data_IF_651890586075
#
_entry.id   IF_651890586075
#
_cell.length_a   1.000
_cell.length_b   1.000
_cell.length_c   1.000
_cell.angle_alpha   90.00
_cell.angle_beta   90.00
_cell.angle_gamma   90.00
#
_symmetry.space_group_name_H-M   'P 1'
#
loop_
_entity.id
_entity.type
_entity.pdbx_description
1 polymer ?
#
# COMPACT_ATOMS: atom_id res chain seq x y z
N UNK A 1 -38.99 -13.50 30.63
CA UNK A 1 -38.40 -12.81 29.23
C UNK A 1 -37.19 -12.28 29.88
N UNK A 2 -36.17 -12.82 29.28
CA UNK A 2 -34.63 -12.32 29.42
C UNK A 2 -34.54 -11.13 28.01
N UNK A 3 -34.12 -10.15 28.05
CA UNK A 3 -33.90 -9.48 26.99
C UNK A 3 -32.16 -9.80 26.92
N UNK A 4 -31.65 -10.38 25.64
CA UNK A 4 -30.20 -10.50 26.04
C UNK A 4 -30.00 -8.86 25.20
N UNK A 5 -28.97 -8.19 25.37
CA UNK A 5 -28.37 -7.38 24.53
C UNK A 5 -27.28 -7.95 24.10
N UNK A 6 -27.40 -7.62 22.44
CA UNK A 6 -26.04 -7.75 21.61
C UNK A 6 -24.76 -7.57 22.32
N UNK A 7 -23.62 -8.36 22.91
CA UNK A 7 -22.11 -7.67 22.73
C UNK A 7 -21.29 -7.49 21.19
N UNK A 8 -21.68 -6.41 21.51
CA UNK A 8 -20.47 -5.66 20.61
C UNK A 8 -19.02 -6.04 20.80
N UNK A 9 -18.54 -6.98 19.91
CA UNK A 9 -17.17 -7.13 20.09
C UNK A 9 -16.93 -6.04 19.33
N UNK A 10 -15.20 -5.28 19.77
CA UNK A 10 -14.99 -4.28 19.11
C UNK A 10 -13.68 -4.67 18.19
N UNK A 11 -13.98 -3.97 16.86
CA UNK A 11 -13.21 -4.65 16.20
C UNK A 11 -12.05 -4.48 16.22
N UNK A 12 -10.97 -5.75 16.73
CA UNK A 12 -9.46 -5.85 16.93
C UNK A 12 -9.00 -4.89 16.10
N UNK A 13 -8.42 -3.53 16.73
CA UNK A 13 -7.56 -2.78 15.84
C UNK A 13 -6.42 -3.69 15.15
N UNK A 14 -5.70 -3.92 14.30
CA UNK A 14 -4.14 -4.71 13.96
C UNK A 14 -2.87 -3.96 14.87
N UNK A 15 -2.83 -4.75 16.05
CA UNK A 15 -1.51 -4.67 16.73
C UNK A 15 -0.18 -4.23 16.53
N UNK A 16 0.27 -3.22 16.04
CA UNK A 16 2.02 -2.93 15.83
C UNK A 16 2.95 -4.15 15.96
N UNK A 17 3.10 -4.06 17.60
CA UNK A 17 3.69 -5.01 17.98
C UNK A 17 3.20 -6.46 17.88
N UNK A 18 2.07 -6.94 16.85
CA UNK A 18 1.77 -8.17 16.87
C UNK A 18 2.25 -8.64 15.79
N UNK A 19 2.22 -7.96 14.85
CA UNK A 19 2.86 -7.58 13.09
C UNK A 19 4.30 -7.70 13.38
N UNK A 20 4.60 -6.80 14.17
CA UNK A 20 6.32 -7.09 14.12
C UNK A 20 6.62 -8.46 15.04
N UNK A 21 6.03 -9.03 16.02
CA UNK A 21 6.23 -10.36 16.79
C UNK A 21 6.63 -11.47 15.96
N UNK A 22 5.43 -11.39 14.92
CA UNK A 22 4.93 -12.19 14.02
C UNK A 22 6.37 -12.20 12.99
N UNK A 23 6.87 -11.64 12.40
CA UNK A 23 8.12 -11.35 11.90
C UNK A 23 9.68 -12.02 12.42
N UNK A 24 9.35 -11.67 13.69
CA UNK A 24 10.46 -11.88 14.58
C UNK A 24 10.34 -12.78 14.83
N UNK A 25 9.91 -13.60 15.23
CA UNK A 25 9.37 -14.78 16.17
C UNK A 25 8.97 -16.30 14.90
N UNK A 26 8.09 -15.43 14.36
CA UNK A 26 7.57 -16.92 13.19
C UNK A 26 8.43 -17.80 12.41
N UNK A 27 8.45 -18.95 12.83
CA UNK A 27 9.49 -19.86 11.77
C UNK A 27 8.97 -19.92 10.05
N UNK A 28 7.57 -19.55 9.42
CA UNK A 28 6.66 -18.94 9.21
C UNK A 28 7.18 -17.43 8.08
N UNK A 29 7.67 -16.92 8.97
CA UNK A 29 8.45 -15.37 8.49
C UNK A 29 10.09 -16.11 7.78
N UNK A 30 10.65 -16.95 8.41
CA UNK A 30 11.97 -17.05 8.41
C UNK A 30 12.16 -17.87 6.97
N UNK A 31 10.94 -18.88 6.70
CA UNK A 31 10.64 -19.28 5.15
C UNK A 31 10.49 -18.52 4.16
N UNK A 32 9.76 -17.49 4.54
CA UNK A 32 9.45 -16.37 3.54
C UNK A 32 10.71 -15.37 3.47
N UNK A 33 11.22 -15.16 4.26
CA UNK A 33 12.18 -14.27 4.15
C UNK A 33 13.48 -14.92 3.67
N UNK A 34 13.67 -16.15 3.79
CA UNK A 34 14.74 -16.85 3.14
C UNK A 34 14.73 -17.79 1.56
N UNK A 35 13.20 -17.46 1.17
CA UNK A 35 12.76 -17.28 -0.40
C UNK A 35 12.84 -16.07 -0.83
N UNK A 36 12.45 -15.06 -0.36
CA UNK A 36 12.69 -13.93 -0.75
C UNK A 36 14.16 -13.45 -1.05
N UNK A 37 15.27 -13.63 0.11
CA UNK A 37 16.67 -13.58 -0.50
C UNK A 37 16.88 -13.90 -1.01
N UNK A 38 16.69 -15.48 -1.52
CA UNK A 38 16.94 -16.13 -2.80
C UNK A 38 16.76 -15.85 -4.29
N UNK A 39 15.48 -14.78 -3.97
CA UNK A 39 14.80 -14.15 -4.63
C UNK A 39 15.34 -13.36 -5.46
N UNK A 40 16.33 -12.42 -4.58
CA UNK A 40 17.19 -11.56 -4.73
C UNK A 40 18.58 -12.13 -5.31
N UNK A 41 19.31 -12.97 -4.82
CA UNK A 41 20.43 -13.80 -6.04
C UNK A 41 19.68 -14.33 -6.77
N UNK A 42 18.97 -14.01 -7.71
CA UNK A 42 18.40 -14.62 -8.77
C UNK A 42 18.12 -16.39 -8.97
N UNK A 43 17.90 -16.77 -7.43
CA UNK A 43 17.59 -18.14 -7.33
C UNK A 43 15.94 -18.79 -6.86
N UNK A 44 15.63 -19.72 -7.91
CA UNK A 44 14.35 -19.75 -7.85
C UNK A 44 13.95 -20.55 -6.71
N UNK A 45 12.84 -20.32 -5.08
CA UNK A 45 12.69 -21.14 -4.08
C UNK A 45 10.63 -21.23 -3.95
N UNK A 46 11.08 -22.77 -3.56
CA UNK A 46 9.21 -22.53 -3.81
C UNK A 46 8.55 -22.28 -1.99
N UNK A 47 7.98 -21.46 -2.00
CA UNK A 47 7.20 -20.53 -0.68
C UNK A 47 6.65 -21.98 -0.51
N UNK A 48 7.21 -22.60 0.53
CA UNK A 48 6.18 -24.03 1.48
C UNK A 48 5.27 -23.58 2.54
N UNK A 49 4.65 -22.49 2.39
CA UNK A 49 3.71 -21.55 2.81
C UNK A 49 2.32 -21.73 2.13
N UNK A 50 0.91 -21.80 3.23
CA UNK A 50 -0.65 -21.53 2.36
C UNK A 50 -0.11 -19.96 2.15
N UNK A 51 -0.85 -19.65 1.65
CA UNK A 51 -1.41 -18.76 0.87
C UNK A 51 -1.79 -17.05 2.26
N UNK A 52 -2.44 -17.81 3.01
CA UNK A 52 -2.90 -17.12 4.29
C UNK A 52 -1.70 -16.75 4.88
N UNK A 53 -0.86 -17.37 5.22
CA UNK A 53 0.31 -17.06 5.85
C UNK A 53 1.32 -15.92 5.38
N UNK A 54 1.30 -16.10 3.76
CA UNK A 54 2.61 -15.17 2.90
C UNK A 54 1.90 -14.39 2.83
N UNK A 55 0.43 -13.82 3.22
CA UNK A 55 -0.65 -12.60 2.59
C UNK A 55 -0.26 -11.92 4.52
N UNK A 56 -0.31 -12.79 5.72
CA UNK A 56 -0.72 -11.67 6.57
C UNK A 56 1.04 -11.99 7.12
N UNK A 57 1.77 -12.28 6.60
CA UNK A 57 3.24 -12.01 6.43
C UNK A 57 4.10 -10.81 5.52
N UNK A 58 2.70 -10.51 4.49
CA UNK A 58 3.47 -9.35 3.37
C UNK A 58 2.68 -8.12 3.84
N UNK A 59 1.79 -8.62 4.40
CA UNK A 59 0.86 -7.36 5.09
C UNK A 59 1.53 -6.12 6.38
N UNK A 60 2.33 -7.95 7.49
CA UNK A 60 3.17 -7.52 8.53
C UNK A 60 4.23 -6.43 8.49
N UNK A 61 5.22 -7.16 7.43
CA UNK A 61 6.01 -6.20 6.50
C UNK A 61 5.56 -5.13 5.91
N UNK A 62 4.63 -4.82 5.35
CA UNK A 62 4.02 -3.46 4.85
C UNK A 62 3.89 -2.60 5.92
N UNK A 63 3.01 -3.35 7.09
CA UNK A 63 2.76 -2.40 7.86
C UNK A 63 3.94 -1.63 9.14
N UNK A 64 4.76 -2.54 9.33
CA UNK A 64 6.42 -2.35 10.20
C UNK A 64 7.06 -1.36 8.76
N UNK A 65 6.80 -1.27 7.43
CA UNK A 65 7.68 -0.39 7.11
C UNK A 65 6.97 1.00 7.06
N UNK A 66 5.73 0.74 7.22
CA UNK A 66 5.08 2.32 7.09
C UNK A 66 5.10 2.75 8.48
N UNK A 67 4.97 1.92 9.27
CA UNK A 67 5.60 2.23 10.99
C UNK A 67 6.37 3.01 11.29
N UNK A 68 7.76 2.37 10.15
CA UNK A 68 9.13 3.11 10.52
C UNK A 68 9.33 4.44 9.83
N UNK A 69 8.35 4.36 8.28
CA UNK A 69 8.96 5.25 7.31
C UNK A 69 7.55 6.94 7.44
N UNK A 70 6.42 6.44 7.90
CA UNK A 70 5.62 6.88 7.72
C UNK A 70 4.80 7.69 8.94
N UNK A 71 4.27 6.70 9.45
CA UNK A 71 3.30 7.14 10.58
C UNK A 71 4.05 7.16 12.46
N UNK A 72 5.16 6.42 12.49
CA UNK A 72 5.56 6.27 13.79
C UNK A 72 4.41 5.83 14.83
N UNK A 73 4.75 5.35 16.31
CA UNK A 73 5.75 5.45 16.82
C UNK A 73 7.06 4.63 16.74
N UNK A 74 8.37 4.80 17.02
CA UNK A 74 9.49 4.47 16.98
C UNK A 74 9.62 2.72 17.27
N UNK A 75 10.28 2.38 16.31
CA UNK A 75 9.96 0.56 16.85
C UNK A 75 10.88 0.41 17.74
N UNK A 76 10.77 -0.55 18.95
CA UNK A 76 12.35 -1.19 19.33
C UNK A 76 13.08 -1.12 19.56
N UNK A 77 14.44 -1.23 19.36
CA UNK A 77 15.44 -1.17 18.83
C UNK A 77 16.17 -2.66 19.03
N UNK A 78 15.58 -3.29 19.94
CA UNK A 78 15.80 -5.01 20.02
C UNK A 78 14.87 -5.90 18.76
N UNK A 79 13.53 -5.32 18.69
CA UNK A 79 13.18 -6.12 17.59
C UNK A 79 13.56 -5.67 16.06
N UNK A 80 14.29 -4.22 16.05
CA UNK A 80 14.92 -4.28 14.84
C UNK A 80 15.64 -4.87 14.56
N UNK A 81 16.86 -5.25 16.01
CA UNK A 81 17.90 -5.65 16.01
C UNK A 81 17.71 -6.92 15.16
N UNK A 82 16.21 -7.90 16.14
CA UNK A 82 16.28 -9.38 15.85
C UNK A 82 15.58 -9.62 14.34
N UNK A 83 14.91 -8.50 13.91
CA UNK A 83 14.52 -8.60 12.69
C UNK A 83 15.44 -8.65 11.81
N UNK A 84 16.69 -7.51 11.71
CA UNK A 84 17.97 -7.88 11.23
C UNK A 84 18.54 -8.94 10.86
N UNK A 85 19.00 -9.37 12.08
CA UNK A 85 19.46 -10.71 11.86
C UNK A 85 18.67 -11.12 10.64
N UNK A 86 17.25 -11.68 10.66
CA UNK A 86 16.40 -12.95 10.22
C UNK A 86 17.01 -12.25 8.39
N UNK A 87 17.47 -11.09 8.34
CA UNK A 87 17.78 -10.93 6.61
C UNK A 87 19.04 -10.99 6.47
N UNK A 88 19.85 -10.77 7.96
CA UNK A 88 21.54 -11.28 7.38
C UNK A 88 21.50 -12.99 7.29
N UNK A 89 21.68 -13.48 6.37
CA UNK A 89 21.78 -14.80 5.71
C UNK A 89 23.23 -14.95 4.93
N UNK A 90 23.67 -15.55 5.10
CA UNK A 90 24.84 -16.29 4.33
C UNK A 90 25.53 -15.56 2.84
N UNK A 91 23.82 -15.42 2.20
CA UNK A 91 23.87 -14.71 1.34
C UNK A 91 23.96 -13.34 0.96
N UNK A 92 23.87 -12.82 2.13
CA UNK A 92 23.87 -11.44 1.97
C UNK A 92 24.41 -10.61 3.80
N UNK A 93 25.62 -10.87 3.73
CA UNK A 93 26.87 -11.09 5.01
C UNK A 93 26.39 -9.57 5.94
N UNK A 94 26.30 -8.69 4.72
CA UNK A 94 26.19 -7.00 5.31
C UNK A 94 24.78 -6.68 5.01
N UNK A 95 24.62 -5.61 5.82
CA UNK A 95 23.28 -4.43 5.44
C UNK A 95 23.62 -4.14 4.16
N UNK A 96 24.62 -3.42 3.85
CA UNK A 96 24.95 -2.84 2.79
C UNK A 96 24.99 -3.06 1.24
N UNK A 97 24.74 -4.66 1.28
CA UNK A 97 25.10 -5.37 -0.12
C UNK A 97 23.17 -5.60 0.14
N UNK A 98 22.78 -6.08 1.10
CA UNK A 98 21.09 -6.56 1.36
C UNK A 98 20.12 -5.02 0.47
N UNK A 99 20.48 -3.85 1.15
CA UNK A 99 19.74 -2.90 0.43
C UNK A 99 20.34 -2.38 -0.71
N UNK A 100 21.77 -2.56 -1.78
CA UNK A 100 22.05 -2.41 -2.45
C UNK A 100 20.85 -3.52 -3.66
N UNK A 101 20.98 -4.83 -3.44
CA UNK A 101 19.69 -5.23 -3.78
C UNK A 101 18.53 -5.62 -3.57
N UNK A 102 18.19 -5.06 -2.82
CA UNK A 102 16.81 -4.33 -2.51
C UNK A 102 16.54 -3.28 -3.28
N UNK A 103 17.53 -2.53 -3.71
CA UNK A 103 16.93 -1.47 -4.15
C UNK A 103 17.22 -1.32 -5.54
N UNK A 104 17.96 -2.44 -6.36
CA UNK A 104 18.26 -3.15 -7.66
C UNK A 104 17.01 -3.71 -8.08
N UNK A 105 16.84 -4.58 -6.84
CA UNK A 105 15.15 -5.10 -7.36
C UNK A 105 13.98 -4.12 -6.89
N UNK A 106 13.70 -3.18 -6.61
CA UNK A 106 12.72 -2.36 -6.39
C UNK A 106 12.87 -0.77 -7.55
N UNK A 107 13.99 -1.30 -8.32
CA UNK A 107 13.51 -0.15 -9.59
C UNK A 107 12.75 -1.05 -10.93
N UNK A 108 12.52 0.56 -11.27
CA UNK A 108 11.07 0.62 -12.04
C UNK A 108 11.47 1.56 -13.21
N UNK A 109 11.68 1.28 -14.55
CA UNK A 109 12.05 1.92 -15.79
C UNK A 109 13.09 2.90 -15.74
N UNK A 110 14.48 2.34 -14.80
CA UNK A 110 15.50 2.71 -14.64
C UNK A 110 15.72 3.78 -13.62
N UNK A 111 14.24 4.22 -12.56
CA UNK A 111 14.44 4.68 -11.23
C UNK A 111 14.44 4.05 -10.27
N UNK A 112 15.20 4.43 -9.44
CA UNK A 112 15.59 3.90 -8.07
C UNK A 112 14.83 4.27 -7.03
N UNK A 113 14.34 3.51 -5.95
CA UNK A 113 13.68 4.01 -4.94
C UNK A 113 14.28 5.23 -4.10
N UNK A 114 13.35 5.90 -2.80
CA UNK A 114 14.10 6.98 -2.58
C UNK A 114 15.17 6.48 -1.34
N UNK A 115 16.64 7.27 -1.49
CA UNK A 115 18.15 6.66 -0.89
C UNK A 115 17.61 6.59 0.47
N UNK A 116 16.29 7.65 0.79
CA UNK A 116 16.75 7.96 2.89
C UNK A 116 15.55 6.56 3.21
N UNK A 117 14.59 5.93 2.53
CA UNK A 117 13.78 4.93 3.14
C UNK A 117 14.84 3.90 3.99
N UNK A 118 14.36 3.99 4.98
CA UNK A 118 14.59 3.00 5.89
C UNK A 118 14.07 1.36 6.00
N UNK A 119 14.97 0.55 6.10
CA UNK A 119 14.35 -0.56 5.78
C UNK A 119 13.57 -1.28 4.98
N UNK A 120 14.27 -0.82 3.42
CA UNK A 120 13.51 -0.73 2.68
C UNK A 120 13.39 -2.71 2.19
N UNK A 121 14.27 -3.72 2.92
CA UNK A 121 14.04 -5.04 2.79
C UNK A 121 12.42 -5.43 3.32
N UNK A 122 12.11 -4.85 4.46
CA UNK A 122 10.67 -4.89 4.60
C UNK A 122 9.28 -5.00 3.50
N UNK A 123 9.65 -3.53 2.49
CA UNK A 123 9.11 -2.97 1.73
C UNK A 123 8.94 -4.00 0.47
N UNK A 124 10.46 -4.39 -0.26
CA UNK A 124 10.86 -5.53 -0.97
C UNK A 124 10.05 -6.69 -0.20
N UNK A 125 10.11 -7.36 0.42
CA UNK A 125 9.50 -8.37 1.13
C UNK A 125 8.13 -8.51 1.01
N UNK A 126 7.20 -7.12 1.37
CA UNK A 126 5.75 -7.33 1.74
C UNK A 126 5.47 -7.37 0.08
N UNK A 127 6.07 -6.39 -0.82
CA UNK A 127 5.67 -6.73 -2.40
C UNK A 127 5.90 -8.12 -3.01
N UNK A 128 7.03 -8.87 -2.71
CA UNK A 128 7.58 -10.10 -2.66
C UNK A 128 6.35 -11.36 -2.51
N UNK A 129 5.69 -11.32 -1.00
CA UNK A 129 5.01 -11.83 -0.73
C UNK A 129 3.55 -11.91 -1.49
N UNK A 130 3.01 -10.59 -1.59
CA UNK A 130 1.95 -10.72 -2.15
C UNK A 130 1.84 -10.86 -3.85
N UNK A 131 3.03 -10.86 -4.70
CA UNK A 131 3.14 -11.17 -5.94
C UNK A 131 3.10 -13.02 -5.67
N UNK A 132 3.33 -13.41 -4.65
CA UNK A 132 2.88 -14.96 -4.54
C UNK A 132 1.86 -15.71 -4.06
N UNK A 133 1.10 -14.49 -3.75
CA UNK A 133 -0.84 -15.05 -2.98
C UNK A 133 -1.24 -15.32 -4.26
N UNK A 134 -1.83 -16.45 -4.19
CA UNK A 134 -3.45 -16.39 -5.28
C UNK A 134 -4.13 -15.44 -5.45
N UNK A 135 -5.01 -15.25 -6.49
CA UNK A 135 -6.03 -14.10 -6.67
C UNK A 135 -7.37 -15.03 -5.75
N UNK A 136 -7.23 -16.01 -5.37
CA UNK A 136 -8.38 -16.38 -4.33
C UNK A 136 -9.22 -15.17 -3.92
N UNK A 137 -10.22 -15.62 -3.67
CA UNK A 137 -11.24 -14.85 -2.27
C UNK A 137 -10.91 -14.85 -1.09
N UNK A 138 -9.28 -14.59 -0.85
CA UNK A 138 -8.58 -13.93 0.85
C UNK A 138 -8.48 -12.47 0.73
N UNK A 139 -9.22 -12.68 1.97
CA UNK A 139 -9.38 -11.13 2.66
C UNK A 139 -9.05 -10.90 3.80
N UNK A 140 -8.14 -9.35 3.57
CA UNK A 140 -7.76 -9.23 5.25
C UNK A 140 -8.24 -7.72 5.35
N UNK A 141 -8.49 -7.49 6.69
CA UNK A 141 -9.47 -6.36 6.84
C UNK A 141 -10.29 -5.78 5.92
N UNK A 142 -11.10 -6.81 5.88
CA UNK A 142 -12.57 -6.74 4.88
C UNK A 142 -11.72 -6.22 3.05
N UNK A 143 -10.57 -6.63 3.35
CA UNK A 143 -10.52 -5.98 1.53
C UNK A 143 -9.56 -7.32 0.61
N UNK A 144 -9.68 -7.51 -0.24
CA UNK A 144 -9.16 -8.21 -1.11
C UNK A 144 -7.60 -8.29 -1.62
N UNK A 145 -7.20 -9.20 -1.72
CA UNK A 145 -5.72 -9.28 -1.78
C UNK A 145 -5.37 -8.35 -3.20
N UNK A 146 -6.28 -8.21 -4.19
CA UNK A 146 -5.73 -7.33 -5.76
C UNK A 146 -6.18 -5.79 -5.15
N UNK A 147 -6.45 -5.43 -3.90
CA UNK A 147 -6.35 -4.09 -3.68
C UNK A 147 -5.57 -3.77 -2.43
N UNK A 148 -5.10 -4.51 -1.85
CA UNK A 148 -3.44 -5.07 -1.57
C UNK A 148 -2.16 -4.62 -1.99
N UNK A 149 -2.71 -5.10 -3.34
CA UNK A 149 -1.47 -4.95 -4.50
C UNK A 149 -1.45 -3.70 -4.95
N UNK A 150 -3.09 -3.22 -5.47
CA UNK A 150 -2.63 -1.98 -5.89
C UNK A 150 -2.44 -1.13 -4.30
N UNK A 151 -2.31 -1.09 -3.41
CA UNK A 151 -1.80 -0.18 -2.15
C UNK A 151 -0.42 -0.45 -2.50
N UNK A 152 0.46 -1.51 -2.33
CA UNK A 152 2.21 -1.70 -2.56
C UNK A 152 2.49 -1.11 -4.12
N UNK A 153 1.29 -1.66 -4.85
CA UNK A 153 2.31 -0.48 -6.20
C UNK A 153 2.05 1.17 -6.41
N UNK A 154 1.09 1.87 -5.67
CA UNK A 154 0.72 3.23 -5.23
C UNK A 154 2.07 3.50 -4.35
N UNK A 155 2.24 2.91 -3.34
CA UNK A 155 3.59 3.30 -2.60
C UNK A 155 4.70 2.55 -3.09
N UNK A 156 5.17 1.45 -3.81
CA UNK A 156 6.58 1.56 -4.82
C UNK A 156 6.46 3.21 -5.56
N UNK A 157 5.12 3.33 -6.30
CA UNK A 157 5.21 4.51 -7.28
C UNK A 157 5.96 5.89 -5.99
N UNK A 158 5.32 6.03 -5.13
CA UNK A 158 5.76 6.96 -4.19
C UNK A 158 7.25 6.83 -3.30
N UNK A 159 7.59 5.45 -3.65
CA UNK A 159 9.26 5.59 -2.90
C UNK A 159 9.71 6.11 -4.09
N UNK A 160 9.40 5.86 -5.81
CA UNK A 160 10.19 6.14 -7.21
C UNK A 160 10.30 7.57 -7.07
N UNK A 161 8.95 8.72 -6.80
CA UNK A 161 8.62 9.35 -6.94
C UNK A 161 8.93 10.65 -6.04
N UNK A 162 8.95 10.49 -5.15
CA UNK A 162 8.89 11.33 -3.49
C UNK A 162 10.28 12.28 -3.99
N UNK A 163 10.00 13.47 -3.65
CA UNK A 163 11.03 14.62 -3.65
C UNK A 163 11.91 14.59 -2.68
N UNK A 164 13.29 14.05 -3.12
CA UNK A 164 14.06 14.59 -1.66
C UNK A 164 14.54 15.31 -1.32
N UNK A 165 13.79 15.96 -0.31
CA UNK A 165 14.03 17.02 0.45
C UNK A 165 15.36 17.59 1.27
N UNK A 166 16.60 16.99 -0.01
CA UNK A 166 17.71 17.28 0.37
C UNK A 166 18.20 18.97 0.02
N UNK A 167 19.27 19.52 0.65
CA UNK A 167 19.71 20.81 1.00
C UNK A 167 20.36 21.53 0.00
N UNK A 168 20.24 20.49 -1.28
CA UNK A 168 20.27 21.02 -2.71
C UNK A 168 19.11 20.75 -3.50
N UNK A 169 17.51 20.11 -3.10
CA UNK A 169 16.74 19.73 -4.02
C UNK A 169 16.25 20.95 -4.64
N UNK A 170 16.26 20.82 -6.39
CA UNK A 170 15.17 21.39 -6.73
C UNK A 170 13.68 21.93 -6.58
N UNK A 171 13.41 21.92 -5.67
CA UNK A 171 11.74 21.34 -4.98
C UNK A 171 10.76 22.54 -5.63
N UNK A 172 11.47 23.49 -6.33
CA UNK A 172 10.54 23.98 -7.13
C UNK A 172 10.40 24.33 -8.82
N UNK A 173 11.67 23.42 -9.57
CA UNK A 173 11.54 23.69 -10.70
C UNK A 173 10.93 22.22 -11.73
N UNK A 174 11.18 20.90 -11.22
CA UNK A 174 10.84 19.57 -11.41
C UNK A 174 9.59 19.14 -11.31
N UNK A 175 8.79 19.41 -10.54
CA UNK A 175 7.78 18.70 -10.02
C UNK A 175 7.10 18.16 -11.27
N UNK A 176 7.35 17.55 -12.19
CA UNK A 176 6.84 16.65 -13.34
C UNK A 176 7.57 15.79 -13.49
N UNK A 177 8.10 14.91 -14.26
CA UNK A 177 8.88 14.19 -15.16
C UNK A 177 9.28 13.35 -14.26
N UNK A 178 9.37 12.59 -13.03
CA UNK A 178 9.79 11.02 -12.89
C UNK A 178 8.89 9.61 -13.29
N UNK A 179 9.18 9.41 -14.61
CA UNK A 179 8.18 8.82 -16.03
C UNK A 179 8.66 7.37 -15.17
N UNK A 180 7.66 6.95 -14.57
CA UNK A 180 7.52 5.58 -13.95
C UNK A 180 5.82 5.01 -15.02
N UNK A 181 6.11 4.58 -16.25
CA UNK A 181 5.16 4.41 -17.35
C UNK A 181 4.70 2.81 -17.04
N UNK A 182 5.67 1.98 -16.61
CA UNK A 182 5.58 0.53 -16.17
C UNK A 182 4.51 0.38 -15.32
N UNK A 183 5.24 1.35 -14.21
CA UNK A 183 4.17 1.31 -12.85
C UNK A 183 3.01 2.22 -12.78
N UNK A 184 2.94 3.54 -13.39
CA UNK A 184 1.60 3.52 -13.69
C UNK A 184 0.25 3.50 -14.50
N UNK A 185 0.68 2.34 -15.01
CA UNK A 185 0.10 1.52 -16.15
C UNK A 185 -0.63 0.50 -15.22
N UNK A 186 0.01 -0.20 -14.52
CA UNK A 186 0.05 -1.28 -13.90
C UNK A 186 -1.16 -0.64 -12.39
N UNK A 187 -0.76 0.34 -11.96
CA UNK A 187 -1.67 0.98 -11.06
C UNK A 187 -3.34 1.13 -11.70
N UNK A 188 -3.04 1.82 -13.02
CA UNK A 188 -4.41 2.00 -13.25
C UNK A 188 -5.42 1.08 -14.12
N UNK A 189 -4.60 0.08 -14.32
CA UNK A 189 -4.87 -1.53 -14.73
C UNK A 189 -5.55 -1.95 -13.47
N UNK A 190 -4.51 -2.24 -12.23
CA UNK A 190 -5.68 -2.55 -11.35
C UNK A 190 -6.54 -1.61 -10.74
N UNK A 191 -6.73 -0.42 -10.90
CA UNK A 191 -7.54 0.49 -10.68
C UNK A 191 -8.84 0.24 -11.23
N UNK A 192 -8.77 0.08 -12.04
CA UNK A 192 -10.03 -0.31 -13.71
C UNK A 192 -10.07 -1.62 -12.96
N UNK A 193 -9.56 -3.11 -12.94
CA UNK A 193 -10.28 -4.12 -12.18
C UNK A 193 -11.35 -4.03 -11.11
N UNK A 194 -10.32 -3.37 -10.19
CA UNK A 194 -10.94 -3.45 -8.48
C UNK A 194 -12.23 -2.70 -8.44
N UNK A 195 -12.30 -1.60 -10.16
CA UNK A 195 -13.53 -0.37 -10.27
C UNK A 195 -14.76 -1.48 -10.71
N UNK A 196 -14.03 -2.76 -11.69
CA UNK A 196 -15.06 -3.22 -12.22
C UNK A 196 -16.19 -4.51 -10.87
N UNK A 197 -14.76 -4.92 -10.37
CA UNK A 197 -15.53 -5.64 -9.40
C UNK A 197 -16.10 -5.59 -7.82
N UNK A 198 -16.06 -3.93 -7.74
CA UNK A 198 -16.58 -3.31 -6.21
C UNK A 198 -17.70 -2.22 -6.72
N UNK A 199 -17.62 -1.61 -8.09
CA UNK A 199 -18.91 -0.59 -8.29
C UNK A 199 -19.45 -1.32 -9.72
N UNK A 200 -19.20 -2.69 -10.16
CA UNK A 200 -20.01 -3.71 -10.93
C UNK A 200 -21.41 -3.62 -10.85
N UNK A 201 -22.37 -3.78 -11.68
CA UNK A 201 -23.70 -3.78 -11.24
C UNK A 201 -24.62 -4.99 -11.27
N UNK A 202 -23.42 -5.81 -10.26
CA UNK A 202 -23.95 -7.36 -9.70
C UNK A 202 -25.09 -7.09 -8.46
N UNK A 203 -26.17 -7.61 -9.11
CA UNK A 203 -27.60 -7.07 -8.19
C UNK A 203 -27.54 -8.41 -7.19
N UNK A 204 -26.91 -8.61 -6.08
CA UNK A 204 -27.52 -10.13 -5.34
C UNK A 204 -26.99 -9.86 -3.95
N UNK A 205 -28.41 -9.65 -2.89
CA UNK A 205 -28.46 -9.89 -1.70
C UNK A 205 -27.27 -9.18 -0.78
N UNK A 206 -27.81 -9.77 1.07
CA UNK A 206 -27.18 -8.91 2.25
C UNK A 206 -25.57 -8.40 2.36
N UNK A 207 -24.71 -8.86 0.82
CA UNK A 207 -23.15 -8.37 0.41
C UNK A 207 -23.82 -6.99 0.18
N UNK A 208 -24.79 -6.33 -0.21
CA UNK A 208 -24.94 -4.71 -0.41
C UNK A 208 -24.75 -3.95 0.42
N UNK A 209 -24.39 -3.74 1.73
CA UNK A 209 -24.09 -2.81 2.65
C UNK A 209 -22.85 -3.57 2.85
N UNK A 210 -21.99 -4.12 3.05
CA UNK A 210 -20.43 -4.58 3.08
C UNK A 210 -19.69 -4.12 1.88
N UNK A 211 -20.71 -4.15 0.45
CA UNK A 211 -20.19 -3.65 -0.90
C UNK A 211 -20.38 -2.04 -0.99
N UNK A 212 -21.20 -1.61 -0.28
CA UNK A 212 -21.43 -0.07 -0.39
C UNK A 212 -20.28 0.67 0.54
N UNK A 213 -19.90 0.23 1.62
CA UNK A 213 -18.80 0.40 2.40
C UNK A 213 -17.49 0.03 1.90
N UNK A 214 -17.19 -0.58 1.00
CA UNK A 214 -15.68 -0.83 0.31
C UNK A 214 -16.14 -0.01 -1.09
N UNK A 215 -17.14 0.37 -1.51
CA UNK A 215 -17.17 1.06 -2.80
C UNK A 215 -16.80 2.47 -2.29
N UNK A 216 -17.03 3.07 -1.21
CA UNK A 216 -17.08 4.31 -0.95
C UNK A 216 -15.71 4.11 -0.29
N UNK A 217 -15.06 3.59 0.19
CA UNK A 217 -13.24 3.30 0.61
C UNK A 217 -12.77 3.71 -0.43
N UNK A 218 -13.45 2.59 -1.35
CA UNK A 218 -12.16 1.98 -2.95
C UNK A 218 -12.73 3.72 -3.84
N UNK A 219 -13.50 4.15 -4.02
CA UNK A 219 -13.78 5.46 -4.62
C UNK A 219 -12.70 6.78 -4.14
N UNK A 220 -12.92 6.65 -2.78
CA UNK A 220 -12.04 8.15 -2.16
C UNK A 220 -10.33 7.70 -2.54
N UNK A 221 -9.88 6.36 -2.50
CA UNK A 221 -8.85 5.83 -2.65
C UNK A 221 -8.14 6.16 -3.71
N UNK A 222 -9.39 5.40 -4.69
CA UNK A 222 -9.05 6.03 -6.21
C UNK A 222 -8.54 7.02 -6.87
N UNK A 223 -9.43 7.84 -6.06
CA UNK A 223 -9.28 9.46 -6.56
C UNK A 223 -8.11 10.34 -5.53
N UNK A 224 -7.53 9.68 -4.70
CA UNK A 224 -6.53 10.23 -4.15
C UNK A 224 -5.01 9.61 -4.58
N UNK A 225 -5.81 8.18 -5.43
CA UNK A 225 -4.15 7.52 -6.62
C UNK A 225 -4.58 8.20 -8.01
N UNK A 226 -5.13 8.53 -8.32
CA UNK A 226 -5.63 9.99 -9.71
C UNK A 226 -4.77 11.03 -9.50
N UNK A 227 -5.17 11.77 -8.46
CA UNK A 227 -4.39 13.03 -8.16
C UNK A 227 -3.18 13.02 -7.66
N UNK A 228 -1.88 11.48 -7.49
CA UNK A 228 -0.72 11.18 -7.28
C UNK A 228 -0.54 10.79 -9.14
N UNK A 229 -1.06 10.63 -9.57
CA UNK A 229 -0.53 10.25 -11.14
C UNK A 229 -1.00 11.61 -12.20
N UNK A 230 -1.38 12.62 -11.28
CA UNK A 230 -1.70 14.02 -12.10
C UNK A 230 -3.30 13.43 -12.83
N UNK A 231 -3.78 12.57 -12.52
CA UNK A 231 -5.25 12.49 -13.47
C UNK A 231 -6.81 12.68 -12.68
N UNK A 232 -6.34 14.33 -12.90
CA UNK A 232 -7.25 14.94 -12.25
C UNK A 232 -8.79 14.96 -13.04
N UNK A 233 -9.06 14.34 -14.40
CA UNK A 233 -10.01 14.58 -14.57
C UNK A 233 -11.05 12.84 -13.65
N UNK A 234 -10.21 12.28 -13.73
CA UNK A 234 -10.26 10.95 -12.95
C UNK A 234 -10.79 10.77 -12.12
N UNK A 235 -9.94 11.57 -11.13
CA UNK A 235 -9.93 11.62 -9.76
C UNK A 235 -10.81 12.89 -9.49
N UNK A 236 -11.82 13.96 -10.10
CA UNK A 236 -13.13 14.72 -10.04
C UNK A 236 -14.23 13.55 -9.72
N UNK A 237 -14.24 12.49 -11.17
CA UNK A 237 -15.24 11.42 -11.24
C UNK A 237 -15.42 10.73 -10.07
N UNK A 238 -14.20 10.25 -9.59
CA UNK A 238 -14.22 9.67 -8.13
C UNK A 238 -14.79 10.07 -7.43
N UNK A 239 -14.74 10.89 -6.95
CA UNK A 239 -14.56 11.66 -5.70
C UNK A 239 -16.34 12.00 -6.21
N UNK A 240 -16.75 12.59 -6.45
CA UNK A 240 -18.62 12.75 -7.00
C UNK A 240 -18.95 11.54 -6.82
N UNK A 241 -19.17 10.32 -7.37
CA UNK A 241 -19.53 8.99 -7.00
C UNK A 241 -18.94 8.67 -5.71
N UNK A 242 -18.03 8.79 -5.05
CA UNK A 242 -17.94 8.67 -3.92
C UNK A 242 -18.67 9.64 -3.12
N UNK A 243 -18.81 10.86 -3.10
CA UNK A 243 -20.25 11.63 -2.69
C UNK A 243 -21.49 11.45 -2.83
N UNK A 244 -21.71 10.80 -3.39
CA UNK A 244 -23.44 10.18 -4.27
C UNK A 244 -23.46 8.73 -3.54
N UNK A 245 -22.69 8.60 -3.26
CA UNK A 245 -22.57 6.70 -2.56
C UNK A 245 -22.60 7.07 -0.94
N UNK A 246 -21.57 8.32 -0.34
CA UNK A 246 -21.20 8.19 1.37
C UNK A 246 -22.02 9.73 1.40
N UNK A 247 -22.95 10.19 0.99
CA UNK A 247 -23.16 11.85 0.90
C UNK A 247 -22.52 13.11 2.38
N UNK A 248 -21.24 12.73 1.87
CA UNK A 248 -19.76 13.90 1.83
C UNK A 248 -20.03 14.74 1.37
N UNK A 249 -19.44 16.15 2.01
CA UNK A 249 -18.99 17.13 1.10
C UNK A 249 -17.67 17.26 0.94
N UNK A 250 -17.27 17.02 -0.21
CA UNK A 250 -15.59 17.72 -0.78
C UNK A 250 -15.65 19.04 -1.51
N UNK A 251 -14.65 19.23 -1.16
CA UNK A 251 -13.57 20.75 -2.11
C UNK A 251 -12.47 20.46 -3.00
N UNK A 252 -12.43 20.29 -4.04
CA UNK A 252 -11.06 20.09 -4.47
C UNK A 252 -10.71 21.41 -4.93
N UNK A 253 -9.29 21.66 -3.89
CA UNK A 253 -8.68 23.06 -4.01
C UNK A 253 -7.47 23.16 -4.44
N UNK A 254 -6.85 23.58 -5.41
CA UNK A 254 -5.58 24.08 -5.65
C UNK A 254 -4.46 23.61 -5.07
N UNK A 255 -3.53 23.43 -5.91
CA UNK A 255 -2.03 23.24 -4.89
C UNK A 255 -1.29 23.93 -3.93
N UNK A 256 -1.91 24.96 -4.06
CA UNK A 256 -1.37 25.95 -2.17
C UNK A 256 -2.66 25.97 -1.34
N UNK A 257 -3.89 25.63 -1.51
CA UNK A 257 -5.45 25.58 -0.62
C UNK A 257 -5.42 26.97 -1.25
N UNK A 258 -5.13 28.16 -1.84
CA UNK A 258 -5.49 29.02 -2.46
C UNK A 258 -6.05 29.29 -3.60
N UNK A 259 -7.44 29.89 -3.90
CA UNK A 259 -8.02 29.72 -5.14
C UNK A 259 -7.31 30.53 -6.76
N UNK A 260 -7.38 29.52 -7.84
CA UNK A 260 -6.56 30.07 -8.81
C UNK A 260 -8.03 31.01 -9.10
N UNK A 261 -6.95 32.43 -10.02
CA UNK A 261 -8.39 33.04 -10.87
C UNK A 261 -9.26 32.67 -11.74
N UNK A 262 -8.89 31.00 -12.13
CA UNK A 262 -9.95 30.33 -12.89
C UNK A 262 -11.02 29.58 -12.20
N UNK A 263 -10.58 29.57 -10.92
CA UNK A 263 -11.65 28.72 -9.65
C UNK A 263 -12.92 29.52 -9.73
N UNK A 264 -14.06 29.56 -10.52
CA UNK A 264 -15.80 30.28 -10.40
C UNK A 264 -16.31 29.27 -9.71
N UNK A 265 -16.70 28.56 -9.03
CA UNK A 265 -17.43 27.96 -7.91
C UNK A 265 -16.10 27.20 -7.16
N UNK A 266 -16.05 27.07 -5.54
CA UNK A 266 -15.63 26.74 -4.66
C UNK A 266 -16.58 25.49 -3.99
N UNK A 267 -17.87 26.02 -4.38
CA UNK A 267 -18.44 24.27 -3.79
C UNK A 267 -19.33 24.44 -4.98
N UNK A 268 -20.31 23.83 -5.64
CA UNK A 268 -21.69 23.44 -6.28
C UNK A 268 -22.18 22.95 -4.80
N UNK A 269 -22.97 24.28 -4.64
CA UNK A 269 -24.18 24.58 -3.50
C UNK A 269 -25.62 23.66 -4.02
N UNK A 270 -25.48 23.25 -2.93
CA UNK A 270 -26.88 22.23 -3.27
C UNK A 270 -27.83 22.35 -3.53
N UNK A 271 -28.90 21.91 -4.32
CA UNK A 271 -29.91 21.43 -4.66
C UNK A 271 -29.95 19.91 -4.65
#
# INVERSE_FOLDING_TARGET
MHLHSPSSDPAETPDPDRALTLLVHGSAAAKLIHAFLSSLDHRTETIDLDDAHVLALGLAALETFLQINVTGPVVAASSLSALRSRFLADAFPTIRRLRTACVSHLQVDAVSPYPHASHLELFALARYALAHVSDAKLEADGVGVAWWRLRINVWHYKLLTQPSLGSGSIFAKSSQWTDVPSLTTSILDGMSALYADICGDEVWSDAVVAHHDLRHGFLVEAAANYILLGCRDEAEKSIREAARAGGFVYALTGALGKRTRFQEKSTRDCL
#
